data_IF_141339258759
#
_entry.id   IF_141339258759
#
_cell.length_a   1.000
_cell.length_b   1.000
_cell.length_c   1.000
_cell.angle_alpha   90.00
_cell.angle_beta   90.00
_cell.angle_gamma   90.00
#
_symmetry.space_group_name_H-M   'P 1'
#
loop_
_entity.id
_entity.type
_entity.pdbx_description
1 polymer ?
#
# COMPACT_ATOMS: atom_id res chain seq x y z
N UNK A 1 -6.87 -10.78 -28.07
CA UNK A 1 -6.96 -10.97 -26.92
C UNK A 1 -7.39 -9.66 -26.26
N UNK A 2 -8.63 -9.30 -25.87
CA UNK A 2 -8.51 -7.58 -25.37
C UNK A 2 -8.46 -8.26 -23.36
N UNK A 3 -7.22 -7.74 -22.75
CA UNK A 3 -7.22 -7.66 -21.26
C UNK A 3 -8.20 -7.13 -20.82
N UNK A 4 -9.07 -7.93 -20.35
CA UNK A 4 -10.39 -6.77 -19.37
C UNK A 4 -9.31 -7.17 -18.54
N UNK A 5 -8.63 -5.54 -18.13
CA UNK A 5 -8.29 -4.72 -17.17
C UNK A 5 -9.70 -4.62 -16.10
N UNK A 6 -10.25 -5.30 -15.28
CA UNK A 6 -10.54 -5.31 -14.48
C UNK A 6 -10.38 -3.73 -13.61
N UNK A 7 -11.27 -2.45 -13.47
CA UNK A 7 -10.90 -1.42 -12.90
C UNK A 7 -10.17 -1.49 -11.44
N UNK A 8 -8.76 -1.54 -11.85
CA UNK A 8 -7.77 -1.64 -11.30
C UNK A 8 -7.77 -0.31 -9.84
N UNK A 9 -8.76 -0.43 -8.98
CA UNK A 9 -8.63 0.66 -8.34
C UNK A 9 -7.35 1.09 -7.89
N UNK A 10 -6.51 2.11 -8.14
CA UNK A 10 -5.41 2.35 -7.89
C UNK A 10 -5.52 3.97 -6.84
N UNK A 11 -5.28 4.04 -5.78
CA UNK A 11 -5.80 4.65 -4.66
C UNK A 11 -4.25 5.29 -3.94
N UNK A 12 -3.95 6.42 -4.35
CA UNK A 12 -2.98 7.15 -3.47
C UNK A 12 -3.28 7.65 -2.29
N UNK A 13 -2.20 7.58 -1.25
CA UNK A 13 -2.31 7.72 -0.15
C UNK A 13 -0.83 7.80 0.63
N UNK A 14 -0.68 8.87 1.76
CA UNK A 14 0.84 9.19 2.06
C UNK A 14 2.10 8.78 0.94
N UNK A 15 2.58 9.43 0.11
CA UNK A 15 3.03 9.01 -0.96
C UNK A 15 3.46 7.20 -1.51
N UNK A 16 2.02 6.60 -1.01
CA UNK A 16 2.24 4.79 -1.50
C UNK A 16 1.16 4.81 -2.62
N UNK A 17 0.92 4.03 -3.37
CA UNK A 17 -0.37 3.39 -4.28
C UNK A 17 -0.76 2.40 -3.82
N UNK A 18 -1.89 2.30 -3.59
CA UNK A 18 -2.56 1.18 -3.26
C UNK A 18 -3.65 0.51 -4.23
N UNK A 19 -3.41 -0.89 -4.61
CA UNK A 19 -3.56 -1.37 -6.30
C UNK A 19 -4.60 -2.37 -5.25
N UNK A 20 -5.92 -2.17 -5.47
CA UNK A 20 -7.16 -3.48 -5.40
C UNK A 20 -6.52 -4.21 -6.39
N UNK A 21 -6.75 -5.79 -5.96
CA UNK A 21 -6.81 -7.03 -6.59
C UNK A 21 -7.98 -7.50 -6.95
N UNK A 22 -7.89 -8.39 -7.88
CA UNK A 22 -9.62 -9.23 -8.01
C UNK A 22 -10.19 -10.25 -6.70
N UNK A 23 -8.76 -10.86 -5.87
CA UNK A 23 -8.79 -10.95 -5.00
C UNK A 23 -9.78 -10.54 -3.88
N UNK A 24 -9.81 -9.25 -3.41
CA UNK A 24 -10.11 -8.36 -2.97
C UNK A 24 -8.92 -8.13 -1.75
N UNK A 25 -8.06 -8.10 -2.43
CA UNK A 25 -6.53 -8.10 -1.71
C UNK A 25 -6.07 -6.10 -1.79
N UNK A 26 -4.99 -5.83 -1.40
CA UNK A 26 -4.29 -4.97 -2.04
C UNK A 26 -2.68 -4.75 -2.04
N UNK A 27 -2.67 -4.35 -2.80
CA UNK A 27 -1.06 -4.29 -3.14
C UNK A 27 -0.03 -2.67 -2.86
N UNK A 28 0.06 -2.71 -1.66
CA UNK A 28 0.72 -1.23 -1.27
C UNK A 28 2.31 -1.20 -1.89
N UNK A 29 2.25 -0.27 -2.50
CA UNK A 29 3.98 0.17 -2.98
C UNK A 29 4.29 1.28 -3.10
N UNK A 30 5.06 1.83 -3.08
CA UNK A 30 5.89 2.94 -2.89
C UNK A 30 5.54 3.93 -4.13
N UNK A 31 5.13 5.35 -4.28
CA UNK A 31 5.68 5.94 -5.52
C UNK A 31 6.64 6.39 -6.23
N UNK A 32 7.41 7.18 -4.71
CA UNK A 32 8.58 7.31 -4.99
C UNK A 32 10.18 6.68 -4.51
N UNK A 33 11.19 7.09 -5.18
CA UNK A 33 12.47 6.61 -3.93
C UNK A 33 12.35 7.48 -3.95
N UNK A 34 13.63 7.55 -2.36
CA UNK A 34 13.91 6.64 -1.36
C UNK A 34 12.61 6.16 -0.86
N UNK A 35 12.54 4.40 -0.54
CA UNK A 35 11.82 3.68 -0.19
C UNK A 35 11.84 3.33 1.06
N UNK A 36 10.88 4.10 1.29
CA UNK A 36 10.57 4.25 3.17
C UNK A 36 10.45 2.71 3.28
N UNK A 37 9.41 2.47 2.98
CA UNK A 37 8.17 0.82 2.87
C UNK A 37 8.18 -0.08 1.90
N UNK A 38 8.83 -1.31 1.98
CA UNK A 38 8.85 -2.07 0.89
C UNK A 38 7.73 -2.42 0.19
N UNK A 39 7.36 -2.97 -0.88
CA UNK A 39 5.87 -3.39 -1.38
C UNK A 39 5.42 -4.51 -0.45
N UNK A 40 4.19 -4.59 -0.41
CA UNK A 40 4.06 -5.58 0.56
C UNK A 40 2.27 -5.99 0.02
N UNK A 41 1.66 -6.76 0.50
CA UNK A 41 0.37 -7.34 0.09
C UNK A 41 -0.29 -7.73 1.45
N UNK A 42 -1.68 -7.12 1.55
CA UNK A 42 -2.76 -6.93 2.50
C UNK A 42 -3.42 -8.51 2.71
N UNK A 43 -3.71 -9.05 3.49
CA UNK A 43 -4.87 -9.63 3.24
C UNK A 43 -6.52 -9.22 2.72
N UNK A 44 -7.33 -9.87 2.41
CA UNK A 44 -8.66 -9.44 2.04
C UNK A 44 -9.28 -8.11 3.15
N UNK A 45 -8.69 -7.32 2.73
CA UNK A 45 -9.38 -6.34 3.96
C UNK A 45 -10.11 -5.15 2.90
N UNK A 46 -11.00 -4.24 3.94
CA UNK A 46 -11.62 -2.86 3.22
C UNK A 46 -10.55 -1.84 2.94
N UNK A 47 -10.47 -0.88 2.58
CA UNK A 47 -9.72 0.42 1.77
C UNK A 47 -9.13 1.25 2.98
N UNK A 48 -9.63 1.33 3.87
CA UNK A 48 -9.58 1.47 5.75
C UNK A 48 -8.99 1.20 6.30
N UNK A 49 -9.09 0.16 6.22
CA UNK A 49 -8.22 -0.98 7.38
C UNK A 49 -6.50 -0.97 6.31
N UNK A 50 -6.71 -0.96 5.37
CA UNK A 50 -5.24 -0.86 4.69
C UNK A 50 -4.45 0.48 5.05
N UNK A 51 -5.21 1.38 5.01
CA UNK A 51 -4.72 2.54 5.54
C UNK A 51 -4.35 2.43 6.96
N UNK A 52 -4.91 2.16 7.56
CA UNK A 52 -4.86 1.95 8.93
C UNK A 52 -3.50 1.03 8.98
N UNK A 53 -3.32 0.42 8.27
CA UNK A 53 -2.06 -0.48 8.56
C UNK A 53 -0.77 0.03 7.75
N UNK A 54 -0.88 0.50 6.48
CA UNK A 54 -0.11 1.44 6.24
C UNK A 54 0.65 2.56 6.98
N UNK A 55 -0.41 3.16 7.81
CA UNK A 55 -0.25 4.38 9.09
C UNK A 55 0.71 3.82 10.20
N UNK A 56 0.46 2.76 10.54
CA UNK A 56 0.92 1.92 11.46
C UNK A 56 2.57 1.03 11.36
N UNK A 57 2.64 0.81 9.67
CA UNK A 57 4.24 0.58 9.57
C UNK A 57 4.93 2.04 9.39
N UNK A 58 4.16 2.81 8.76
CA UNK A 58 5.16 4.23 8.72
C UNK A 58 5.79 4.89 10.00
N UNK A 59 4.46 4.90 10.85
CA UNK A 59 5.01 5.05 12.18
C UNK A 59 5.83 4.10 13.05
N UNK A 60 5.75 2.69 12.82
CA UNK A 60 7.04 1.79 12.82
C UNK A 60 8.38 2.34 12.54
N UNK A 61 8.49 2.79 10.89
CA UNK A 61 9.83 3.24 10.02
C UNK A 61 10.60 4.59 10.68
N UNK A 62 9.29 5.37 11.08
CA UNK A 62 9.56 6.46 11.59
C UNK A 62 10.37 6.50 12.88
N UNK A 63 9.99 5.58 14.00
CA UNK A 63 10.39 5.29 15.04
C UNK A 63 11.73 4.46 14.89
N UNK A 64 11.91 4.16 13.84
CA UNK A 64 13.55 3.04 14.10
C UNK A 64 14.24 4.04 13.72
N UNK A 65 14.02 4.99 12.71
CA UNK A 65 14.63 6.04 12.03
C UNK A 65 14.95 7.16 12.97
N UNK A 66 13.90 7.18 14.34
CA UNK A 66 14.20 8.29 14.76
C UNK A 66 15.27 8.26 16.45
N UNK A 67 15.38 6.86 16.45
CA UNK A 67 16.52 6.35 17.73
C UNK A 67 17.91 6.41 17.45
N UNK A 68 18.39 6.83 15.91
CA UNK A 68 19.99 6.95 15.29
C UNK A 68 20.46 8.16 15.47
#
# INVERSE_FOLDING_TARGET
MGMTRDPQYAIRYRGFVLLKQGNNSWLVRPERSPMRLLPFRTPTCSLADVKALLDWRLEQDTSLISVA
#
